data_IF_413829003614
#
_entry.id   IF_413829003614
#
_cell.length_a   1.000
_cell.length_b   1.000
_cell.length_c   1.000
_cell.angle_alpha   90.00
_cell.angle_beta   90.00
_cell.angle_gamma   90.00
#
_symmetry.space_group_name_H-M   'P 1'
#
loop_
_entity.id
_entity.type
_entity.pdbx_description
1 polymer ?
#
# COMPACT_ATOMS: atom_id res chain seq x y z
N UNK A 1 -6.22 39.85 32.47
CA UNK A 1 -5.04 40.88 32.50
C UNK A 1 -4.99 40.58 34.56
N UNK A 2 -4.08 40.77 34.91
CA UNK A 2 -3.09 41.16 36.47
C UNK A 2 -3.02 39.53 36.47
N UNK A 3 -1.75 39.60 36.78
CA UNK A 3 -0.65 38.57 37.36
C UNK A 3 -1.01 38.38 39.01
N UNK A 4 -0.38 37.44 39.50
CA UNK A 4 0.74 37.65 40.38
C UNK A 4 2.16 36.76 40.57
N UNK A 5 3.31 37.55 40.59
CA UNK A 5 4.84 37.29 40.65
C UNK A 5 4.33 36.12 41.96
N UNK A 6 5.02 35.10 42.30
CA UNK A 6 6.67 34.68 42.02
C UNK A 6 7.10 34.76 42.93
N UNK A 7 7.96 33.34 43.18
CA UNK A 7 8.52 32.69 44.38
C UNK A 7 10.19 32.04 44.19
N UNK A 8 11.27 32.39 44.52
CA UNK A 8 12.69 31.71 44.36
C UNK A 8 12.29 30.88 45.22
N UNK A 9 13.63 29.70 44.68
CA UNK A 9 14.31 28.83 45.38
C UNK A 9 15.14 28.72 44.68
N UNK A 10 16.94 28.52 45.58
CA UNK A 10 17.91 27.97 45.19
C UNK A 10 18.09 26.74 44.86
N UNK A 11 18.56 25.93 44.07
CA UNK A 11 20.01 25.05 44.46
C UNK A 11 20.48 24.54 43.51
N UNK A 12 21.71 24.58 43.71
CA UNK A 12 23.50 24.33 43.14
C UNK A 12 23.29 22.93 43.61
N UNK A 13 23.51 21.48 42.74
CA UNK A 13 24.90 21.42 42.27
C UNK A 13 25.02 20.01 41.70
N UNK A 14 26.57 19.85 41.25
CA UNK A 14 26.93 18.56 40.79
C UNK A 14 27.07 18.02 39.23
N UNK A 15 27.69 19.08 38.50
CA UNK A 15 28.52 18.15 37.47
C UNK A 15 29.20 17.06 37.79
N UNK A 16 28.59 16.14 36.89
CA UNK A 16 29.66 15.05 36.59
C UNK A 16 30.14 14.72 35.33
N UNK A 17 31.07 14.83 35.10
CA UNK A 17 31.80 14.37 33.68
C UNK A 17 32.33 12.91 33.95
N UNK A 18 31.99 12.20 32.99
CA UNK A 18 32.64 10.91 32.63
C UNK A 18 32.10 10.63 30.73
N UNK A 19 32.84 11.11 29.60
CA UNK A 19 33.83 10.30 29.17
C UNK A 19 32.92 8.98 28.28
N UNK A 20 32.82 8.68 26.91
CA UNK A 20 33.09 7.34 26.12
C UNK A 20 33.10 7.58 24.77
N UNK A 21 34.75 6.94 24.42
CA UNK A 21 35.15 6.96 23.51
C UNK A 21 34.33 6.19 22.26
N UNK A 22 33.79 6.43 21.32
CA UNK A 22 33.69 5.42 20.17
C UNK A 22 34.37 5.40 18.81
N UNK A 23 35.38 4.86 18.71
CA UNK A 23 35.93 4.69 17.34
C UNK A 23 35.75 4.29 16.26
N UNK A 24 35.85 5.06 15.14
CA UNK A 24 36.06 5.25 13.79
C UNK A 24 36.94 4.38 13.14
N UNK A 25 35.59 3.14 12.76
CA UNK A 25 36.08 2.32 11.78
C UNK A 25 35.83 2.36 10.24
N UNK A 26 36.97 2.84 9.55
CA UNK A 26 36.78 3.52 8.09
C UNK A 26 37.59 2.33 7.74
N UNK A 27 37.03 1.39 7.03
CA UNK A 27 37.78 1.01 5.94
C UNK A 27 38.20 1.34 4.40
N UNK A 28 39.55 2.25 4.56
CA UNK A 28 40.08 2.55 3.23
C UNK A 28 39.78 1.60 2.17
N UNK A 29 39.29 1.44 1.23
CA UNK A 29 39.91 0.68 -0.13
C UNK A 29 40.56 1.41 -1.34
N UNK A 30 42.03 1.31 -1.24
CA UNK A 30 42.43 2.27 -2.09
C UNK A 30 42.99 0.92 -3.56
N UNK A 31 42.78 1.69 -4.02
CA UNK A 31 42.98 1.39 -5.73
C UNK A 31 44.20 2.09 -6.41
N UNK A 32 44.99 2.31 -6.95
CA UNK A 32 46.06 2.45 -7.40
C UNK A 32 45.72 3.04 -9.25
N UNK A 33 46.12 4.14 -9.84
CA UNK A 33 46.20 4.54 -10.92
C UNK A 33 46.87 3.45 -12.04
N UNK A 34 46.98 3.31 -13.21
CA UNK A 34 48.11 3.06 -14.08
C UNK A 34 47.18 3.75 -15.64
N UNK A 35 48.11 3.74 -16.39
CA UNK A 35 47.66 4.25 -17.43
C UNK A 35 47.37 3.78 -18.50
N UNK A 36 46.62 3.82 -19.74
CA UNK A 36 46.82 4.09 -21.37
C UNK A 36 46.31 2.36 -21.45
N UNK A 37 45.90 1.72 -22.92
CA UNK A 37 46.08 1.57 -23.90
C UNK A 37 44.75 1.57 -24.82
N UNK A 38 44.51 1.99 -25.71
CA UNK A 38 43.26 2.22 -26.76
C UNK A 38 43.73 0.58 -27.65
N UNK A 39 42.40 0.02 -28.08
CA UNK A 39 41.73 -0.84 -28.55
C UNK A 39 40.73 -0.47 -28.88
N UNK A 40 39.96 -0.31 -30.07
CA UNK A 40 38.86 -0.72 -30.51
C UNK A 40 38.16 -1.85 -30.99
N UNK A 41 36.92 -2.37 -30.22
CA UNK A 41 37.03 -4.00 -30.56
C UNK A 41 35.11 -4.19 -30.82
N UNK A 42 34.52 -3.85 -32.01
CA UNK A 42 33.61 -4.57 -32.61
C UNK A 42 32.32 -4.68 -31.13
N UNK A 43 31.27 -3.88 -31.72
CA UNK A 43 29.69 -4.50 -30.94
C UNK A 43 29.61 -5.67 -31.47
N UNK A 44 29.20 -6.97 -30.34
CA UNK A 44 28.29 -7.95 -30.56
C UNK A 44 27.40 -7.34 -29.87
N UNK A 45 26.04 -7.79 -30.75
CA UNK A 45 24.97 -7.77 -29.73
C UNK A 45 24.71 -9.41 -29.33
N UNK A 46 24.53 -9.88 -28.39
CA UNK A 46 23.87 -11.14 -27.73
C UNK A 46 22.62 -11.01 -26.79
N UNK A 47 22.10 -11.57 -27.36
CA UNK A 47 20.44 -11.71 -26.90
C UNK A 47 20.88 -12.58 -25.84
N UNK A 48 20.65 -12.24 -24.62
CA UNK A 48 20.92 -12.86 -23.54
C UNK A 48 19.12 -13.09 -22.72
N UNK A 49 18.69 -14.57 -23.16
CA UNK A 49 17.78 -14.97 -22.28
C UNK A 49 17.25 -14.19 -21.36
N UNK A 50 15.89 -14.31 -20.79
CA UNK A 50 15.14 -13.71 -19.88
C UNK A 50 15.17 -14.87 -18.59
N UNK A 51 16.12 -14.63 -17.54
CA UNK A 51 16.17 -15.31 -16.02
C UNK A 51 17.16 -14.55 -15.77
N UNK A 52 15.64 -13.73 -14.43
CA UNK A 52 16.74 -12.80 -13.54
C UNK A 52 15.26 -11.81 -12.89
N UNK A 53 14.23 -12.58 -13.21
CA UNK A 53 13.10 -11.61 -12.43
C UNK A 53 12.96 -12.00 -11.06
N UNK A 54 13.59 -13.44 -10.34
CA UNK A 54 13.35 -13.53 -9.06
C UNK A 54 13.86 -12.60 -8.42
N UNK A 55 15.32 -11.95 -8.37
CA UNK A 55 16.11 -11.32 -7.53
C UNK A 55 15.78 -10.22 -7.77
N UNK A 56 14.89 -9.53 -8.79
CA UNK A 56 15.05 -8.11 -8.69
C UNK A 56 13.77 -7.29 -7.44
N UNK A 57 12.75 -8.19 -7.41
CA UNK A 57 11.79 -7.71 -6.82
C UNK A 57 11.83 -7.22 -5.20
N UNK A 58 12.31 -8.22 -4.68
CA UNK A 58 13.00 -8.37 -3.44
C UNK A 58 14.46 -7.23 -3.02
N UNK A 59 15.44 -6.76 -4.53
CA UNK A 59 16.12 -5.80 -4.57
C UNK A 59 15.54 -4.63 -4.69
N UNK A 60 14.42 -4.22 -4.87
CA UNK A 60 13.41 -2.69 -5.26
C UNK A 60 13.20 -2.14 -3.94
N UNK A 61 13.76 -2.84 -2.12
CA UNK A 61 13.05 -1.98 -1.03
C UNK A 61 14.03 -0.74 -1.10
N UNK A 62 13.41 0.13 -1.53
CA UNK A 62 13.77 1.74 -1.38
C UNK A 62 14.10 1.45 0.47
N UNK A 63 15.29 1.48 0.61
CA UNK A 63 15.14 1.45 2.56
C UNK A 63 14.54 2.50 2.90
N UNK A 64 13.76 2.17 4.07
CA UNK A 64 13.40 3.17 4.21
C UNK A 64 14.03 4.48 5.11
N UNK A 65 13.80 5.64 4.68
CA UNK A 65 14.24 7.03 4.90
C UNK A 65 14.47 6.90 6.20
N UNK A 66 15.18 6.85 7.44
CA UNK A 66 15.03 7.22 8.15
C UNK A 66 14.55 8.75 9.04
N UNK A 67 13.73 8.80 8.91
CA UNK A 67 12.72 9.91 9.57
C UNK A 67 12.13 9.48 10.55
N UNK A 68 12.47 10.34 11.34
CA UNK A 68 11.99 10.12 12.54
C UNK A 68 10.66 10.42 12.75
N UNK A 69 9.36 9.41 13.13
CA UNK A 69 8.11 9.35 12.68
C UNK A 69 7.43 10.34 14.50
N UNK A 70 7.08 11.55 14.09
CA UNK A 70 6.65 12.32 15.17
C UNK A 70 4.88 12.14 15.75
N UNK A 71 4.07 12.61 16.73
CA UNK A 71 3.40 12.49 16.99
C UNK A 71 2.73 14.38 17.08
N UNK A 72 3.58 14.89 16.25
CA UNK A 72 3.03 16.37 16.00
C UNK A 72 1.90 16.35 15.04
N UNK A 73 1.04 17.36 14.81
CA UNK A 73 0.11 17.39 13.92
C UNK A 73 1.11 17.96 12.55
N UNK A 74 0.32 17.96 11.51
CA UNK A 74 0.98 17.85 10.41
C UNK A 74 0.98 19.50 9.73
N UNK A 75 2.14 19.61 9.06
CA UNK A 75 1.85 21.33 8.59
C UNK A 75 2.18 21.48 7.02
N UNK A 76 2.35 22.75 6.20
CA UNK A 76 2.75 22.41 4.90
C UNK A 76 3.79 22.17 4.81
N UNK A 77 5.04 21.89 5.50
CA UNK A 77 6.50 21.40 5.10
C UNK A 77 6.39 19.91 5.51
N UNK A 78 5.89 19.40 6.00
CA UNK A 78 5.93 18.40 6.56
C UNK A 78 5.75 16.92 5.51
N UNK A 79 5.30 17.43 4.58
CA UNK A 79 5.33 16.20 3.44
C UNK A 79 7.31 15.48 3.39
N UNK A 80 6.62 14.28 3.88
CA UNK A 80 7.15 12.92 3.81
C UNK A 80 7.55 12.31 2.32
N UNK A 81 7.99 12.46 1.79
CA UNK A 81 8.26 11.40 0.24
C UNK A 81 9.01 10.26 0.68
N UNK A 82 8.46 9.09 0.77
CA UNK A 82 8.90 7.45 0.23
C UNK A 82 10.05 7.34 -0.78
N UNK A 83 9.08 7.53 -2.05
CA UNK A 83 9.74 7.12 -3.40
C UNK A 83 9.36 8.53 -4.52
N UNK A 84 10.23 8.76 -5.28
CA UNK A 84 10.32 9.64 -6.59
C UNK A 84 11.03 9.48 -7.72
N UNK A 85 10.03 9.02 -8.90
CA UNK A 85 10.35 8.77 -10.19
C UNK A 85 10.07 9.69 -11.04
N UNK A 86 10.25 9.32 -12.67
CA UNK A 86 9.71 10.70 -13.50
C UNK A 86 8.11 10.77 -13.75
N UNK A 87 8.06 9.11 -13.17
CA UNK A 87 6.32 8.86 -13.50
C UNK A 87 5.60 9.40 -12.57
N UNK A 88 6.05 8.65 -10.98
CA UNK A 88 5.64 8.41 -9.90
C UNK A 88 6.16 9.42 -8.63
N UNK A 89 5.56 10.17 -7.53
CA UNK A 89 5.89 10.20 -6.29
C UNK A 89 4.94 9.51 -5.22
N UNK A 90 5.71 8.74 -4.46
CA UNK A 90 5.04 7.85 -2.92
C UNK A 90 5.64 9.09 -1.83
N UNK A 91 3.97 9.59 -1.39
CA UNK A 91 4.79 10.56 0.01
C UNK A 91 3.69 9.14 1.28
N UNK A 92 4.36 9.82 2.55
CA UNK A 92 4.16 9.25 3.69
C UNK A 92 2.94 10.12 4.33
N UNK A 93 1.59 9.62 3.92
CA UNK A 93 0.49 11.14 4.07
C UNK A 93 0.29 10.47 5.75
N UNK A 94 0.44 12.01 6.39
CA UNK A 94 0.14 12.27 7.81
C UNK A 94 -1.23 11.52 8.20
N UNK A 95 -1.47 11.27 9.36
CA UNK A 95 -2.92 11.19 9.62
C UNK A 95 -3.25 12.85 10.09
N UNK A 96 -4.85 12.63 9.91
CA UNK A 96 -5.53 13.66 10.33
C UNK A 96 -5.69 15.29 9.09
N UNK A 97 -5.22 14.10 7.82
CA UNK A 97 -5.27 15.72 6.87
C UNK A 97 -6.26 14.96 5.85
N UNK A 98 -6.46 16.07 4.67
CA UNK A 98 -7.30 15.09 3.48
C UNK A 98 -5.87 15.43 2.87
N UNK A 99 -6.78 14.60 1.45
CA UNK A 99 -5.72 14.55 0.10
C UNK A 99 -5.46 15.65 -0.48
N UNK A 100 -7.09 16.17 -0.79
CA UNK A 100 -7.40 17.49 -1.67
C UNK A 100 -8.20 18.34 -1.06
N UNK A 101 -8.87 19.61 -1.33
CA UNK A 101 -9.76 20.02 -1.17
C UNK A 101 -9.93 21.20 -2.12
N UNK A 102 -11.36 21.66 -2.12
CA UNK A 102 -11.80 22.41 -3.37
C UNK A 102 -11.42 24.06 -1.94
N UNK A 103 -11.43 23.95 -1.24
CA UNK A 103 -11.84 25.04 -0.20
C UNK A 103 -10.34 25.75 0.03
N UNK A 104 -10.06 27.22 -0.81
CA UNK A 104 -9.20 27.86 -0.97
C UNK A 104 -8.03 28.08 0.23
N UNK A 105 -9.02 27.85 1.56
CA UNK A 105 -8.35 28.37 3.04
C UNK A 105 -7.85 26.84 3.73
N UNK A 106 -8.22 25.44 3.06
CA UNK A 106 -7.97 24.72 3.69
C UNK A 106 -6.53 24.33 3.00
N UNK A 107 -5.38 24.58 4.28
CA UNK A 107 -4.27 24.33 4.04
C UNK A 107 -3.66 23.19 4.30
N UNK A 108 -4.20 22.39 4.86
CA UNK A 108 -3.52 21.21 5.73
C UNK A 108 -3.76 20.10 4.36
N UNK A 109 -3.32 19.83 3.46
CA UNK A 109 -3.68 18.70 2.83
C UNK A 109 -2.66 18.09 1.89
N UNK A 110 -2.61 16.96 1.33
CA UNK A 110 -1.45 16.56 0.70
C UNK A 110 -1.26 17.15 -0.26
N UNK A 111 -2.09 17.78 -0.95
CA UNK A 111 -2.31 18.61 -2.37
C UNK A 111 -1.45 19.82 -2.37
N UNK A 112 -1.71 20.65 -1.18
CA UNK A 112 -1.24 21.76 -0.61
C UNK A 112 0.33 21.50 -0.20
N UNK A 113 0.69 20.48 0.29
CA UNK A 113 1.65 20.45 0.92
C UNK A 113 2.44 20.17 -0.29
N UNK A 114 2.45 19.29 -1.61
CA UNK A 114 3.02 18.66 -2.83
C UNK A 114 2.95 20.51 -3.32
N UNK A 115 2.40 21.15 -3.68
CA UNK A 115 2.22 22.22 -4.19
C UNK A 115 3.26 23.23 -3.42
N UNK A 116 3.50 23.05 -2.26
CA UNK A 116 4.78 23.95 -1.41
C UNK A 116 6.24 23.52 -2.19
N UNK A 117 6.09 21.96 -1.40
CA UNK A 117 7.60 21.58 -1.86
C UNK A 117 8.16 21.16 -3.09
N UNK A 118 6.77 21.27 -4.20
CA UNK A 118 7.49 20.97 -5.51
C UNK A 118 6.69 21.35 -6.29
N UNK A 119 6.42 22.90 -6.63
CA UNK A 119 5.66 23.67 -7.42
C UNK A 119 5.32 23.26 -9.55
N UNK A 120 6.76 22.78 -9.24
CA UNK A 120 6.91 22.17 -10.77
C UNK A 120 6.46 20.86 -11.22
N UNK A 121 5.71 19.87 -10.00
CA UNK A 121 5.02 19.10 -10.47
C UNK A 121 3.73 19.23 -10.76
N UNK A 122 2.86 20.53 -10.14
CA UNK A 122 1.55 20.64 -10.59
C UNK A 122 1.43 21.02 -11.68
N UNK A 123 0.26 19.74 -12.33
CA UNK A 123 -0.24 19.81 -13.55
C UNK A 123 -1.78 20.83 -13.67
N UNK A 124 -1.41 22.07 -14.64
CA UNK A 124 -2.75 23.05 -14.22
C UNK A 124 -3.82 22.37 -14.99
N UNK A 125 -3.64 21.21 -15.79
CA UNK A 125 -4.38 20.85 -16.75
C UNK A 125 -5.75 19.96 -15.70
N UNK A 126 -5.27 19.50 -14.84
CA UNK A 126 -6.00 18.89 -13.83
C UNK A 126 -6.63 20.14 -12.41
N UNK A 127 -7.68 19.49 -12.03
CA UNK A 127 -8.49 20.31 -11.16
C UNK A 127 -7.86 20.18 -9.66
N UNK A 128 -7.00 19.59 -9.18
CA UNK A 128 -6.57 19.96 -8.01
C UNK A 128 -4.92 19.83 -7.95
N UNK A 129 -4.36 20.14 -9.77
CA UNK A 129 -3.09 19.70 -9.65
C UNK A 129 -1.99 19.15 -9.57
N UNK A 130 -2.60 17.82 -9.42
CA UNK A 130 -2.06 16.07 -9.21
C UNK A 130 -2.71 15.23 -9.43
N UNK A 131 -2.34 14.55 -9.75
CA UNK A 131 -3.25 12.62 -9.95
C UNK A 131 -3.07 12.17 -9.34
N UNK A 132 -3.54 11.65 -8.10
CA UNK A 132 -3.85 10.75 -7.38
C UNK A 132 -4.33 9.41 -7.76
N UNK A 133 -3.60 8.28 -7.25
CA UNK A 133 -3.85 7.09 -8.24
C UNK A 133 -4.61 6.31 -7.14
N UNK A 134 -4.73 6.64 -5.96
CA UNK A 134 -5.67 5.61 -5.32
C UNK A 134 -6.05 7.14 -3.87
N UNK A 135 -7.05 7.08 -2.71
CA UNK A 135 -7.42 7.26 -1.64
C UNK A 135 -7.01 6.28 -0.53
N UNK A 136 -6.78 7.65 0.83
CA UNK A 136 -6.96 7.20 1.67
C UNK A 136 -7.89 8.00 2.85
N UNK A 137 -8.69 7.67 3.98
CA UNK A 137 -8.79 8.20 4.63
C UNK A 137 -8.28 9.37 5.35
N UNK A 138 -8.92 10.47 5.82
CA UNK A 138 -8.67 11.64 6.56
C UNK A 138 -7.59 11.07 7.86
N UNK A 139 -7.94 10.13 8.99
CA UNK A 139 -7.26 9.69 10.07
C UNK A 139 -6.56 8.86 9.46
N UNK A 140 -6.34 8.04 8.10
CA UNK A 140 -5.34 6.99 7.98
C UNK A 140 -4.37 7.92 7.33
N UNK A 141 -2.64 7.26 7.93
CA UNK A 141 -1.79 7.93 7.53
C UNK A 141 -1.04 7.25 6.72
N UNK A 142 -0.06 7.02 5.63
CA UNK A 142 0.89 5.98 5.28
C UNK A 142 0.55 6.17 3.57
N UNK A 143 1.27 5.12 3.00
CA UNK A 143 1.32 5.53 1.44
C UNK A 143 1.11 5.76 0.47
N UNK A 144 0.92 7.03 0.15
CA UNK A 144 0.04 7.74 -1.06
C UNK A 144 0.47 7.88 -2.13
N UNK A 145 0.01 7.08 -3.39
CA UNK A 145 0.60 7.26 -4.81
C UNK A 145 0.23 8.51 -5.25
N UNK A 146 1.16 9.31 -6.23
CA UNK A 146 0.33 10.29 -7.13
C UNK A 146 1.15 10.26 -8.62
N UNK A 147 0.47 10.36 -9.60
CA UNK A 147 1.14 10.24 -10.24
C UNK A 147 1.74 11.52 -11.45
N UNK A 148 2.74 11.67 -11.80
CA UNK A 148 3.30 12.91 -12.09
C UNK A 148 2.98 13.13 -13.93
N UNK A 149 2.12 12.26 -14.41
CA UNK A 149 1.73 12.12 -15.71
C UNK A 149 0.52 11.72 -16.07
N UNK A 150 -0.47 11.84 -17.04
CA UNK A 150 -1.29 11.28 -17.90
C UNK A 150 -0.99 9.77 -18.16
N UNK A 151 0.33 9.45 -18.41
CA UNK A 151 0.76 8.44 -19.08
C UNK A 151 0.73 7.27 -17.58
N UNK A 152 1.55 7.79 -16.58
CA UNK A 152 1.36 6.83 -15.38
C UNK A 152 0.52 6.83 -14.57
N UNK A 153 -0.77 8.02 -14.41
CA UNK A 153 -1.88 8.00 -14.22
C UNK A 153 -2.79 6.96 -14.57
N UNK A 154 -2.86 6.46 -15.95
CA UNK A 154 -3.44 5.68 -16.71
C UNK A 154 -3.06 4.19 -16.45
N UNK A 155 -1.64 3.88 -16.15
CA UNK A 155 -1.23 2.22 -16.23
C UNK A 155 -1.58 2.30 -14.33
N UNK A 156 -1.32 3.14 -13.25
CA UNK A 156 -1.51 2.89 -12.34
C UNK A 156 -3.40 2.82 -11.61
N UNK A 157 -4.20 3.43 -12.66
CA UNK A 157 -5.36 3.37 -12.57
C UNK A 157 -5.84 1.94 -12.91
N UNK A 158 -5.11 1.56 -14.12
CA UNK A 158 -5.38 -0.14 -14.31
C UNK A 158 -5.19 -0.73 -13.33
N UNK A 159 -4.07 -0.67 -12.91
CA UNK A 159 -3.62 -2.28 -11.78
C UNK A 159 -4.44 -1.84 -10.01
N UNK A 160 -5.07 -0.67 -10.40
CA UNK A 160 -5.97 -0.79 -9.16
C UNK A 160 -7.72 -1.65 -9.58
N UNK A 161 -7.99 -0.58 -11.11
CA UNK A 161 -9.24 -1.40 -11.55
C UNK A 161 -9.26 -2.85 -11.49
N UNK A 162 -8.04 -3.28 -12.07
CA UNK A 162 -7.95 -5.10 -11.84
C UNK A 162 -7.87 -5.74 -11.07
N UNK A 163 -7.17 -4.76 -9.87
CA UNK A 163 -7.28 -5.44 -8.67
C UNK A 163 -5.91 -6.00 -8.31
N UNK A 164 -4.94 -5.45 -9.17
CA UNK A 164 -3.27 -6.53 -9.08
C UNK A 164 -2.48 -5.87 -7.98
N UNK A 165 -2.70 -4.42 -7.52
CA UNK A 165 -2.51 -3.82 -6.27
C UNK A 165 -2.38 -4.65 -4.79
N UNK A 166 -1.20 -4.24 -4.44
CA UNK A 166 -1.21 -5.50 -3.16
C UNK A 166 -0.98 -4.19 -1.98
N UNK A 167 -1.76 -3.95 -1.05
CA UNK A 167 -1.69 -2.96 0.36
C UNK A 167 -1.83 -3.83 1.31
N UNK A 168 -0.74 -3.51 2.09
CA UNK A 168 -0.77 -3.97 3.61
C UNK A 168 -0.43 -2.57 4.64
N UNK A 169 -1.64 -3.09 5.59
CA UNK A 169 -2.01 -1.89 6.59
C UNK A 169 -1.48 -2.10 8.16
N UNK A 170 -0.79 -1.50 8.76
CA UNK A 170 -0.50 -1.76 10.18
C UNK A 170 -1.92 -1.23 11.08
N UNK A 171 -2.28 -1.63 12.00
CA UNK A 171 -3.15 -1.11 13.15
C UNK A 171 -2.93 -1.68 14.51
N UNK A 172 -3.00 -0.89 15.32
CA UNK A 172 -3.43 -0.96 16.99
C UNK A 172 -5.16 -1.13 16.95
N UNK A 173 -5.85 -2.50 17.14
CA UNK A 173 -6.84 -2.70 17.89
C UNK A 173 -7.48 -3.20 19.16
N UNK A 174 -8.54 -2.89 19.81
CA UNK A 174 -9.08 -2.77 21.00
C UNK A 174 -8.73 -4.33 21.41
N UNK A 175 -8.50 -4.74 22.21
CA UNK A 175 -9.18 -6.11 23.09
C UNK A 175 -8.11 -7.06 22.35
N UNK A 176 -8.24 -8.57 23.08
CA UNK A 176 -7.05 -9.71 22.21
C UNK A 176 -7.62 -10.44 20.92
N UNK A 177 -7.40 -10.46 19.83
CA UNK A 177 -7.79 -10.88 18.87
C UNK A 177 -7.09 -12.93 19.24
N UNK A 178 -7.71 -14.04 19.76
CA UNK A 178 -7.81 -15.03 19.87
C UNK A 178 -6.92 -15.78 18.73
N UNK A 179 -7.86 -15.21 17.21
CA UNK A 179 -7.64 -16.15 15.71
C UNK A 179 -6.53 -15.50 14.93
N UNK A 180 -4.92 -15.90 15.17
CA UNK A 180 -3.73 -15.29 14.69
C UNK A 180 -3.63 -14.74 12.96
N UNK A 181 -4.75 -15.11 12.54
CA UNK A 181 -4.97 -15.53 11.14
C UNK A 181 -6.54 -15.76 10.88
N UNK A 182 -6.96 -14.50 10.13
CA UNK A 182 -8.39 -14.40 9.76
C UNK A 182 -8.88 -14.25 8.49
N UNK A 183 -9.43 -14.49 7.91
CA UNK A 183 -9.84 -14.27 6.44
C UNK A 183 -11.38 -13.13 7.09
N UNK A 184 -11.42 -11.82 7.06
CA UNK A 184 -12.86 -11.16 7.29
C UNK A 184 -13.27 -11.12 6.23
N UNK A 185 -14.94 -11.69 5.78
CA UNK A 185 -15.31 -11.68 4.16
C UNK A 185 -16.78 -10.85 4.83
N UNK A 186 -16.97 -9.79 5.34
CA UNK A 186 -18.28 -8.88 6.00
C UNK A 186 -18.23 -7.87 4.65
N UNK A 187 -19.59 -8.49 4.02
CA UNK A 187 -20.10 -7.44 2.82
C UNK A 187 -20.61 -6.16 3.69
N UNK A 188 -19.78 -5.04 2.85
CA UNK A 188 -20.13 -3.72 3.58
C UNK A 188 -20.99 -2.79 2.39
N UNK A 189 -21.65 -1.83 2.87
CA UNK A 189 -23.00 -1.23 2.35
C UNK A 189 -22.86 0.20 3.28
N UNK A 190 -23.99 1.47 2.44
CA UNK A 190 -24.36 2.74 2.91
C UNK A 190 -25.30 2.54 4.03
N UNK A 191 -25.10 3.40 5.15
CA UNK A 191 -25.70 3.08 6.08
C UNK A 191 -27.11 4.27 6.40
N UNK A 192 -28.06 3.64 6.10
CA UNK A 192 -29.30 4.84 6.12
C UNK A 192 -30.42 5.00 7.41
N UNK A 193 -29.08 4.44 8.33
CA UNK A 193 -30.37 4.33 9.58
C UNK A 193 -29.79 6.02 9.93
N UNK A 194 -31.19 7.00 10.35
CA UNK A 194 -30.68 8.08 10.90
C UNK A 194 -29.85 7.80 12.55
N UNK A 195 -29.14 8.94 12.77
CA UNK A 195 -28.87 8.93 13.75
C UNK A 195 -27.68 8.40 14.37
N UNK A 196 -27.13 7.98 13.02
CA UNK A 196 -25.90 6.97 13.57
C UNK A 196 -24.79 7.66 12.79
N UNK A 197 -24.01 7.61 13.46
CA UNK A 197 -22.33 8.46 13.54
C UNK A 197 -21.74 8.01 12.17
N UNK A 198 -21.70 6.57 12.13
CA UNK A 198 -21.07 6.10 10.74
C UNK A 198 -21.67 5.57 9.26
N UNK A 199 -21.27 6.26 8.31
CA UNK A 199 -21.50 5.89 6.58
C UNK A 199 -21.31 4.70 6.28
N UNK A 200 -20.85 3.75 6.96
CA UNK A 200 -21.11 2.23 6.50
C UNK A 200 -21.29 1.60 7.11
N UNK A 201 -21.98 0.13 6.98
CA UNK A 201 -22.06 -0.76 7.94
C UNK A 201 -21.92 -2.14 7.50
N UNK A 202 -22.10 -3.18 8.02
CA UNK A 202 -22.09 -4.36 7.37
C UNK A 202 -23.42 -5.45 6.90
N UNK A 203 -23.47 -6.07 5.76
CA UNK A 203 -24.49 -6.66 5.29
C UNK A 203 -25.44 -7.50 6.81
N UNK A 204 -27.12 -6.96 6.88
CA UNK A 204 -27.56 -7.46 7.77
C UNK A 204 -27.89 -6.62 9.22
N UNK A 205 -26.91 -5.85 9.53
CA UNK A 205 -27.42 -4.07 10.42
C UNK A 205 -28.36 -3.71 9.17
N UNK A 206 -29.39 -2.83 10.60
CA UNK A 206 -30.33 -2.35 10.33
C UNK A 206 -29.79 -0.86 9.29
N UNK A 207 -30.46 -0.45 8.35
CA UNK A 207 -30.46 0.97 7.63
C UNK A 207 -28.81 0.05 6.33
N UNK A 208 -28.44 -1.21 5.89
CA UNK A 208 -27.53 -1.05 5.34
C UNK A 208 -28.21 -1.12 3.88
N UNK A 209 -27.71 -0.50 3.27
CA UNK A 209 -28.03 -0.22 1.56
C UNK A 209 -27.04 -1.06 0.94
N UNK A 210 -27.44 -1.66 -0.35
CA UNK A 210 -26.28 -1.91 -1.53
C UNK A 210 -24.88 -2.82 -1.12
N UNK A 211 -24.55 -3.26 -0.42
CA UNK A 211 -23.80 -4.13 0.04
C UNK A 211 -22.99 -5.01 -1.04
N UNK A 212 -21.79 -4.87 -0.99
CA UNK A 212 -20.64 -5.27 -1.76
C UNK A 212 -19.43 -6.40 -0.91
N UNK A 213 -19.62 -7.05 -1.47
CA UNK A 213 -18.85 -8.17 -1.25
C UNK A 213 -17.47 -7.35 -1.13
N UNK A 214 -16.48 -7.54 0.25
CA UNK A 214 -15.33 -6.81 0.33
C UNK A 214 -14.37 -8.20 1.00
N UNK A 215 -13.23 -8.20 1.02
CA UNK A 215 -12.07 -9.29 1.75
C UNK A 215 -11.21 -8.59 2.37
N UNK A 216 -10.46 -8.80 3.57
CA UNK A 216 -9.67 -8.54 4.53
C UNK A 216 -8.90 -9.79 5.21
N UNK A 217 -7.79 -9.92 4.88
CA UNK A 217 -7.03 -10.74 5.88
C UNK A 217 -6.52 -10.21 6.80
N UNK A 218 -6.69 -11.02 8.18
CA UNK A 218 -5.96 -10.42 9.03
C UNK A 218 -5.09 -11.12 9.96
N UNK A 219 -3.77 -10.37 9.86
CA UNK A 219 -2.71 -11.15 11.09
C UNK A 219 -2.21 -10.62 12.17
N UNK A 220 -2.52 -11.21 13.07
CA UNK A 220 -2.03 -10.94 14.84
C UNK A 220 -0.39 -10.42 14.43
N UNK A 221 0.03 -9.56 15.04
CA UNK A 221 1.58 -9.33 15.49
C UNK A 221 1.94 -9.48 16.10
N UNK A 222 1.56 -8.63 17.37
CA UNK A 222 1.89 -8.56 18.73
C UNK A 222 0.82 -8.30 19.49
N UNK A 223 0.60 -8.90 21.01
CA UNK A 223 -0.34 -7.97 21.99
C UNK A 223 0.68 -7.43 22.80
N UNK A 224 -0.34 -6.42 23.52
CA UNK A 224 0.00 -5.62 24.54
C UNK A 224 -1.06 -4.31 24.99
N UNK A 225 -0.70 -3.45 25.73
CA UNK A 225 -1.62 -2.71 26.48
C UNK A 225 -1.46 -0.70 25.34
N UNK A 226 -2.43 -0.20 25.00
CA UNK A 226 -2.10 1.18 24.49
C UNK A 226 -2.83 2.00 25.43
N UNK A 227 -2.36 2.53 27.03
CA UNK A 227 -2.74 3.45 27.93
C UNK A 227 -3.59 2.67 28.65
N UNK A 228 -3.01 2.00 29.07
CA UNK A 228 -3.46 0.44 30.43
C UNK A 228 -4.41 -0.43 29.37
N UNK A 229 -5.09 -0.03 28.52
CA UNK A 229 -5.75 -0.93 27.63
C UNK A 229 -5.34 -1.85 27.19
N UNK A 230 -5.85 -3.75 27.03
CA UNK A 230 -5.56 -4.51 26.24
C UNK A 230 -5.98 -4.61 24.59
N UNK A 231 -4.72 -4.31 23.88
CA UNK A 231 -4.52 -3.85 22.49
C UNK A 231 -3.79 -5.21 21.48
N UNK A 232 -4.23 -5.32 20.77
CA UNK A 232 -3.61 -6.50 19.33
C UNK A 232 -3.07 -5.42 18.01
N UNK A 233 -1.85 -5.50 17.94
CA UNK A 233 -1.46 -4.89 16.84
C UNK A 233 -1.06 -6.28 15.77
N UNK A 234 -1.63 -6.08 14.64
CA UNK A 234 -2.08 -6.60 13.54
C UNK A 234 -1.59 -5.91 12.32
N UNK A 235 -1.30 -6.76 11.16
CA UNK A 235 -1.40 -6.48 9.31
C UNK A 235 -2.62 -6.84 8.83
N UNK A 236 -3.19 -6.15 8.12
CA UNK A 236 -4.21 -6.34 7.42
C UNK A 236 -3.98 -5.85 5.38
N UNK A 237 -4.57 -7.44 5.15
CA UNK A 237 -4.20 -6.90 3.74
C UNK A 237 -5.46 -7.06 2.68
N UNK A 238 -6.30 -5.62 2.28
CA UNK A 238 -7.94 -5.68 1.60
C UNK A 238 -7.47 -6.20 0.37
N UNK A 239 -8.04 -7.20 -0.17
CA UNK A 239 -8.29 -7.81 -1.50
C UNK A 239 -8.79 -6.79 -2.27
N UNK A 240 -10.39 -5.97 -1.61
CA UNK A 240 -10.81 -4.60 -2.00
C UNK A 240 -10.68 -3.94 -1.18
N UNK A 241 -11.22 -2.47 -1.94
CA UNK A 241 -11.24 -0.95 -1.73
C UNK A 241 -12.77 -0.53 -1.63
N UNK A 242 -13.26 -0.75 -0.24
CA UNK A 242 -14.70 -0.01 0.24
C UNK A 242 -14.21 1.20 0.97
N UNK A 243 -14.83 1.69 0.63
CA UNK A 243 -15.22 2.92 2.38
C UNK A 243 -15.00 2.57 3.59
N UNK A 244 -14.06 3.06 4.13
CA UNK A 244 -13.65 2.36 5.29
C UNK A 244 -13.72 1.08 5.99
N UNK A 245 -13.33 0.21 4.51
CA UNK A 245 -13.19 -1.18 4.89
C UNK A 245 -12.55 -1.87 6.45
N UNK A 246 -11.43 -1.56 6.09
CA UNK A 246 -10.59 -2.22 7.49
C UNK A 246 -11.45 -1.70 8.82
N UNK A 247 -11.73 -0.39 8.58
CA UNK A 247 -12.51 0.02 10.16
C UNK A 247 -13.84 -1.32 10.23
N UNK A 248 -14.67 -0.92 9.46
CA UNK A 248 -15.98 -1.16 9.45
C UNK A 248 -15.62 -3.31 9.81
N UNK A 249 -14.59 -3.38 9.19
CA UNK A 249 -14.78 -5.02 9.35
C UNK A 249 -13.83 -5.42 10.91
N UNK A 250 -12.95 -4.54 11.16
CA UNK A 250 -12.12 -4.61 12.85
C UNK A 250 -13.22 -4.26 13.98
N UNK A 251 -14.25 -3.19 13.67
CA UNK A 251 -15.99 -3.11 14.29
C UNK A 251 -16.20 -4.56 14.30
N UNK A 252 -16.61 -5.12 12.87
CA UNK A 252 -17.51 -6.23 13.29
C UNK A 252 -16.85 -7.67 13.78
N UNK A 253 -15.70 -7.75 14.14
CA UNK A 253 -15.04 -8.65 14.90
C UNK A 253 -15.09 -8.34 16.52
N UNK A 254 -15.64 -6.97 16.71
CA UNK A 254 -15.90 -6.77 18.06
C UNK A 254 -14.40 -5.80 18.67
N UNK A 255 -13.49 -5.85 17.70
CA UNK A 255 -12.12 -4.92 18.11
C UNK A 255 -11.68 -3.45 17.06
N UNK A 256 -12.29 -2.77 17.76
CA UNK A 256 -12.44 -1.48 16.52
C UNK A 256 -10.85 -0.82 16.73
N UNK A 257 -10.37 -0.21 15.87
CA UNK A 257 -9.27 0.09 15.53
C UNK A 257 -9.09 1.69 17.02
N UNK A 258 -8.04 1.58 16.95
CA UNK A 258 -7.79 2.29 18.37
C UNK A 258 -7.99 4.02 18.07
N UNK A 259 -8.58 4.96 18.79
CA UNK A 259 -8.88 5.84 18.26
C UNK A 259 -9.80 6.48 16.99
N UNK A 260 -10.32 5.44 16.74
CA UNK A 260 -11.49 5.48 15.86
C UNK A 260 -12.52 5.91 16.19
N UNK A 261 -12.87 7.37 16.76
CA UNK A 261 -13.83 7.75 17.41
C UNK A 261 -15.53 7.32 16.66
N UNK A 262 -15.32 7.09 14.82
CA UNK A 262 -16.95 6.69 14.31
C UNK A 262 -17.31 5.29 14.56
N UNK A 263 -15.90 4.64 14.58
CA UNK A 263 -16.50 2.80 14.55
C UNK A 263 -16.31 2.24 16.11
N UNK A 264 -16.29 3.86 17.62
CA UNK A 264 -15.80 3.05 18.32
C UNK A 264 -17.50 3.75 19.19
N UNK A 265 -18.23 4.13 18.60
CA UNK A 265 -19.35 4.87 18.80
C UNK A 265 -18.97 5.89 19.71
N UNK A 266 -17.73 7.01 19.42
CA UNK A 266 -17.30 8.15 20.32
C UNK A 266 -17.01 7.66 21.59
N UNK A 267 -16.62 6.48 21.78
CA UNK A 267 -16.11 5.93 22.90
C UNK A 267 -14.02 6.18 22.85
N UNK A 268 -13.74 6.19 21.86
CA UNK A 268 -11.79 6.09 21.61
C UNK A 268 -11.83 7.62 21.33
N UNK A 269 -12.02 8.66 21.58
CA UNK A 269 -11.40 9.70 21.90
C UNK A 269 -10.15 10.11 22.03
N UNK A 270 -9.14 9.49 22.93
CA UNK A 270 -8.38 9.83 24.17
C UNK A 270 -7.23 9.70 23.37
N UNK A 271 -7.15 8.50 22.22
CA UNK A 271 -5.33 8.55 21.51
C UNK A 271 -5.65 9.99 20.70
N UNK A 272 -4.34 10.20 20.43
CA UNK A 272 -3.98 11.35 19.95
C UNK A 272 -4.13 11.12 18.09
N UNK A 273 -4.30 10.32 17.72
CA UNK A 273 -4.92 9.74 16.21
C UNK A 273 -5.44 8.67 16.34
N UNK A 274 -5.98 8.51 14.99
CA UNK A 274 -6.23 6.97 14.20
C UNK A 274 -5.31 5.92 13.94
N UNK A 275 -5.01 5.08 14.76
CA UNK A 275 -4.14 3.59 14.64
C UNK A 275 -4.30 2.97 13.63
N UNK A 276 -4.32 3.88 12.59
CA UNK A 276 -4.26 2.67 11.14
C UNK A 276 -3.46 3.14 10.07
N UNK A 277 -2.47 2.55 9.59
CA UNK A 277 -1.18 3.14 8.55
C UNK A 277 -1.18 2.21 7.40
N UNK A 278 -1.15 2.85 6.12
CA UNK A 278 -1.17 1.92 5.25
C UNK A 278 0.93 1.83 4.50
N UNK A 279 0.70 1.07 5.04
CA UNK A 279 2.20 0.14 5.94
C UNK A 279 3.35 -0.14 4.22
N UNK A 280 2.45 -0.90 3.75
CA UNK A 280 3.23 -1.06 1.93
C UNK A 280 2.08 -0.93 0.94
N UNK A 281 2.75 -0.58 -0.54
CA UNK A 281 2.20 -0.29 -1.08
C UNK A 281 2.88 -1.19 -2.60
N UNK A 282 2.28 -2.14 -3.03
CA UNK A 282 3.08 -2.32 -4.28
C UNK A 282 1.83 -2.55 -5.40
N UNK A 283 2.28 -1.29 -6.96
CA UNK A 283 1.91 -1.74 -8.02
C UNK A 283 2.73 -2.44 -8.85
N UNK A 284 2.13 -3.15 -9.63
CA UNK A 284 2.90 -3.98 -10.51
C UNK A 284 3.07 -3.34 -11.92
N UNK A 285 3.48 -2.36 -11.71
CA UNK A 285 3.78 -1.26 -12.93
C UNK A 285 4.79 -2.11 -13.78
N UNK A 286 4.56 -2.18 -15.55
CA UNK A 286 5.29 -2.44 -16.16
C UNK A 286 6.38 -0.89 -16.64
N UNK A 287 7.90 -0.99 -17.17
CA UNK A 287 8.61 -2.03 -16.36
C UNK A 287 9.46 -2.70 -15.50
N UNK A 288 8.87 -1.95 -14.19
CA UNK A 288 9.36 -1.52 -13.05
C UNK A 288 8.11 -2.00 -12.27
N UNK A 289 8.42 -2.45 -11.43
CA UNK A 289 6.89 -2.59 -10.35
C UNK A 289 7.54 -1.35 -9.24
N UNK A 290 6.39 -0.78 -8.86
CA UNK A 290 6.54 0.14 -7.35
C UNK A 290 6.75 -0.49 -6.09
N UNK A 291 7.40 -1.13 -4.97
CA UNK A 291 7.10 -1.39 -4.06
C UNK A 291 7.50 -0.70 -3.11
N UNK A 292 6.91 0.22 -2.17
CA UNK A 292 7.22 1.20 -1.28
C UNK A 292 6.72 0.76 0.02
N UNK A 293 7.31 0.79 0.90
CA UNK A 293 6.99 1.01 2.39
C UNK A 293 7.31 2.14 3.36
N UNK A 294 6.71 2.69 3.93
CA UNK A 294 6.65 3.21 4.95
C UNK A 294 6.66 2.75 6.26
N UNK A 295 7.05 3.81 6.87
CA UNK A 295 8.07 3.50 8.59
C UNK A 295 6.60 2.61 9.21
N UNK A 296 6.85 2.02 10.42
CA UNK A 296 6.32 1.83 11.14
C UNK A 296 5.66 2.47 12.40
N UNK A 297 4.97 3.69 12.37
CA UNK A 297 4.66 4.10 13.31
C UNK A 297 3.79 3.66 14.56
N UNK A 298 3.57 2.56 14.71
CA UNK A 298 2.79 1.61 16.21
C UNK A 298 4.18 1.24 16.63
N UNK A 299 4.96 2.33 17.16
CA UNK A 299 6.71 1.56 18.60
C UNK A 299 7.03 2.49 19.10
N UNK A 300 6.83 1.26 20.91
CA UNK A 300 7.03 2.15 21.86
C UNK A 300 8.07 3.52 21.88
N UNK A 301 8.93 3.72 21.06
CA UNK A 301 9.57 4.65 20.81
C UNK A 301 9.14 5.69 20.17
N UNK A 302 8.49 6.06 19.29
CA UNK A 302 7.32 6.83 18.74
C UNK A 302 6.31 7.70 19.59
N UNK A 303 5.38 6.27 20.18
CA UNK A 303 4.33 6.83 21.01
C UNK A 303 4.33 5.43 22.63
N UNK A 304 4.76 6.20 23.42
CA UNK A 304 5.23 5.37 24.76
C UNK A 304 4.06 4.78 25.09
N UNK A 305 2.91 5.21 25.42
CA UNK A 305 1.43 4.78 25.24
C UNK A 305 1.34 3.48 24.83
N UNK A 306 1.80 2.78 23.79
CA UNK A 306 1.56 1.61 23.58
C UNK A 306 3.11 0.80 23.91
N UNK A 307 2.77 -0.35 24.92
CA UNK A 307 3.34 -1.07 25.41
C UNK A 307 2.90 -2.43 24.84
N UNK A 308 4.02 -3.25 24.11
CA UNK A 308 3.71 -4.52 23.57
C UNK A 308 4.54 -5.40 24.68
N UNK A 309 3.89 -6.41 24.80
CA UNK A 309 4.02 -7.72 26.03
C UNK A 309 4.01 -8.88 25.37
N UNK A 310 3.53 -9.12 24.07
CA UNK A 310 4.01 -10.49 23.70
C UNK A 310 3.97 -10.34 21.83
N UNK A 311 5.22 -10.85 21.60
CA UNK A 311 5.28 -10.79 20.16
C UNK A 311 5.10 -12.02 19.52
N UNK A 312 4.60 -12.42 18.42
CA UNK A 312 4.17 -13.69 17.43
C UNK A 312 5.03 -13.47 16.55
N UNK A 313 5.30 -12.69 15.75
CA UNK A 313 6.28 -12.73 14.45
C UNK A 313 5.97 -10.86 14.24
N UNK A 314 8.02 -10.75 13.20
CA UNK A 314 7.82 -9.34 13.37
C UNK A 314 7.27 -8.56 11.61
N UNK A 315 6.94 -7.47 11.79
CA UNK A 315 6.29 -6.71 10.83
C UNK A 315 7.30 -7.34 9.25
N UNK A 316 8.59 -7.28 9.14
CA UNK A 316 9.40 -7.60 8.00
C UNK A 316 9.02 -9.26 7.78
N UNK A 317 9.52 -10.06 8.64
CA UNK A 317 8.86 -11.46 8.29
C UNK A 317 7.72 -12.05 7.60
N UNK A 318 6.70 -11.23 8.24
CA UNK A 318 5.22 -11.08 7.69
C UNK A 318 5.04 -10.52 6.51
N UNK A 319 5.64 -9.63 6.20
CA UNK A 319 5.68 -8.85 4.78
C UNK A 319 6.27 -9.33 3.40
N UNK A 320 7.40 -9.91 4.16
CA UNK A 320 8.01 -10.94 3.29
C UNK A 320 7.49 -12.12 2.62
N UNK A 321 7.30 -12.79 3.74
CA UNK A 321 6.23 -14.37 3.48
C UNK A 321 4.63 -14.23 2.91
N UNK A 322 4.16 -12.57 2.96
CA UNK A 322 2.94 -12.22 2.18
C UNK A 322 3.42 -11.87 0.54
N UNK A 323 4.48 -11.46 0.44
CA UNK A 323 4.74 -10.69 -1.11
C UNK A 323 5.23 -11.98 -1.76
N UNK A 324 6.06 -12.90 -0.94
CA UNK A 324 6.37 -14.27 -1.56
C UNK A 324 4.99 -15.14 -1.97
N UNK A 325 4.40 -15.54 -1.31
CA UNK A 325 2.90 -15.81 -1.22
C UNK A 325 2.06 -14.86 -2.62
N UNK A 326 1.95 -14.09 -2.75
CA UNK A 326 1.70 -13.15 -4.04
C UNK A 326 2.57 -13.30 -5.20
N UNK A 327 3.75 -13.11 -5.21
CA UNK A 327 4.17 -14.00 -6.45
C UNK A 327 3.98 -14.91 -7.12
N UNK A 328 4.05 -15.75 -5.98
CA UNK A 328 3.87 -17.42 -6.15
C UNK A 328 2.24 -17.55 -6.84
N UNK A 329 0.91 -16.74 -6.52
CA UNK A 329 -0.22 -16.75 -7.13
C UNK A 329 -0.06 -15.94 -8.02
N UNK A 330 0.60 -14.81 -8.56
CA UNK A 330 0.65 -13.93 -9.98
C UNK A 330 1.64 -14.72 -10.95
N UNK A 331 2.29 -15.53 -10.66
CA UNK A 331 3.02 -16.91 -11.29
C UNK A 331 2.00 -17.78 -12.11
N UNK A 332 0.97 -18.83 -10.88
CA UNK A 332 0.04 -19.25 -11.28
C UNK A 332 -1.33 -18.93 -12.05
N UNK A 333 -1.49 -17.77 -11.77
CA UNK A 333 -2.23 -16.96 -12.64
C UNK A 333 -2.45 -16.88 -14.01
N UNK A 334 -1.20 -16.70 -13.99
CA UNK A 334 -0.60 -15.98 -15.68
C UNK A 334 0.21 -17.22 -16.24
N UNK A 335 -0.11 -18.64 -15.55
CA UNK A 335 0.56 -19.82 -16.19
C UNK A 335 -1.05 -20.82 -17.17
N UNK A 336 -2.18 -20.05 -15.84
CA UNK A 336 -3.32 -20.94 -16.17
C UNK A 336 -4.16 -19.59 -17.33
N UNK A 337 -3.72 -18.59 -17.30
CA UNK A 337 -4.55 -17.58 -18.24
C UNK A 337 -3.62 -17.73 -19.65
N UNK A 338 -2.01 -18.32 -19.71
CA UNK A 338 -1.33 -18.86 -20.80
C UNK A 338 -2.03 -20.24 -21.44
N UNK A 339 -2.33 -21.42 -20.88
CA UNK A 339 -3.06 -22.62 -20.72
C UNK A 339 -4.35 -22.46 -21.65
N UNK A 340 -5.22 -21.24 -20.71
CA UNK A 340 -6.55 -21.26 -21.13
C UNK A 340 -6.24 -20.82 -22.89
N UNK A 341 -5.73 -19.52 -23.17
CA UNK A 341 -5.22 -19.21 -24.16
C UNK A 341 -4.78 -20.06 -25.46
N UNK A 342 -3.72 -21.00 -25.62
CA UNK A 342 -3.61 -22.20 -25.85
C UNK A 342 -4.76 -22.79 -26.15
N UNK A 343 -5.55 -23.53 -25.20
CA UNK A 343 -6.45 -24.11 -25.74
C UNK A 343 -7.61 -23.72 -26.68
N UNK A 344 -7.47 -22.49 -26.34
CA UNK A 344 -9.04 -21.74 -27.13
C UNK A 344 -8.34 -21.21 -28.57
N UNK A 345 -6.65 -21.53 -29.16
CA UNK A 345 -6.08 -21.46 -29.93
C UNK A 345 -5.93 -22.87 -30.79
N UNK A 346 -5.81 -23.91 -30.10
CA UNK A 346 -6.23 -25.80 -30.38
C UNK A 346 -7.48 -25.99 -30.71
N UNK A 347 -8.40 -25.32 -30.12
CA UNK A 347 -9.87 -25.99 -30.75
C UNK A 347 -10.48 -24.65 -32.15
N UNK A 348 -9.92 -24.00 -32.20
CA UNK A 348 -10.04 -22.70 -32.85
C UNK A 348 -9.38 -23.41 -34.38
N UNK A 349 -8.17 -24.30 -34.04
CA UNK A 349 -7.35 -24.48 -35.23
C UNK A 349 -8.00 -25.87 -35.27
N UNK A 350 -8.79 -26.71 -34.59
CA UNK A 350 -9.29 -27.79 -34.87
C UNK A 350 -10.68 -27.16 -35.79
N UNK A 351 -11.48 -26.44 -35.15
CA UNK A 351 -12.31 -26.05 -36.29
C UNK A 351 -12.33 -25.41 -37.30
N UNK A 352 -11.02 -24.92 -37.73
CA UNK A 352 -10.55 -24.65 -39.12
C UNK A 352 -10.76 -25.75 -39.92
N UNK A 353 -9.45 -26.80 -39.31
CA UNK A 353 -9.34 -28.05 -40.23
C UNK A 353 -10.55 -29.03 -40.73
N UNK A 354 -11.98 -29.24 -39.97
CA UNK A 354 -13.31 -29.64 -40.07
C UNK A 354 -13.89 -28.92 -40.92
N UNK A 355 -13.78 -27.47 -40.92
CA UNK A 355 -14.64 -26.33 -41.98
C UNK A 355 -14.10 -26.88 -43.40
N UNK A 356 -12.23 -26.60 -43.39
CA UNK A 356 -11.91 -27.16 -44.59
C UNK A 356 -12.25 -28.47 -45.26
N UNK A 357 -12.33 -29.63 -44.06
CA UNK A 357 -12.41 -30.90 -44.84
C UNK A 357 -14.02 -31.01 -45.41
N UNK A 358 -14.50 -30.55 -44.69
CA UNK A 358 -16.14 -30.33 -44.92
C UNK A 358 -16.20 -29.61 -46.42
N UNK A 359 -15.72 -28.45 -46.77
CA UNK A 359 -15.33 -27.95 -48.06
C UNK A 359 -14.84 -28.99 -48.60
N UNK A 360 -13.77 -29.49 -48.59
CA UNK A 360 -13.34 -30.70 -49.47
C UNK A 360 -14.11 -31.29 -49.95
N UNK A 361 -14.89 -31.96 -49.08
CA UNK A 361 -15.95 -33.65 -49.63
C UNK A 361 -16.99 -32.85 -50.25
N UNK A 362 -17.31 -31.40 -50.21
CA UNK A 362 -18.67 -31.06 -50.69
C UNK A 362 -18.31 -31.20 -52.12
N UNK A 363 -16.89 -30.43 -52.26
CA UNK A 363 -16.21 -30.24 -53.99
C UNK A 363 -15.91 -31.38 -54.35
N UNK A 364 -15.38 -32.63 -53.81
CA UNK A 364 -15.72 -33.81 -54.35
C UNK A 364 -16.62 -34.46 -54.76
N UNK A 365 -17.55 -34.05 -53.78
CA UNK A 365 -18.50 -34.66 -54.00
C UNK A 365 -19.79 -34.04 -55.40
N UNK A 366 -19.75 -32.61 -55.63
CA UNK A 366 -19.99 -31.48 -56.94
C UNK A 366 -19.10 -32.37 -58.09
N UNK A 367 -18.24 -32.42 -58.02
CA UNK A 367 -17.13 -33.09 -59.07
C UNK A 367 -17.47 -34.69 -59.42
N UNK A 368 -18.06 -35.14 -58.56
CA UNK A 368 -18.50 -36.82 -58.62
C UNK A 368 -20.19 -36.63 -59.27
N UNK A 369 -20.76 -35.91 -58.93
CA UNK A 369 -21.90 -35.73 -59.76
C UNK A 369 -21.89 -34.87 -60.94
N UNK A 370 -21.30 -34.04 -61.71
CA UNK A 370 -21.33 -33.70 -62.60
C UNK A 370 -20.36 -34.77 -63.53
N UNK A 371 -19.46 -35.53 -63.37
CA UNK A 371 -19.14 -36.95 -64.02
C UNK A 371 -19.85 -38.60 -64.20
N UNK A 372 -21.09 -38.03 -63.03
CA UNK A 372 -22.04 -39.09 -63.28
C UNK A 372 -23.47 -38.74 -64.28
N UNK A 373 -22.95 -37.54 -64.56
CA UNK A 373 -24.20 -37.38 -65.57
C UNK A 373 -23.77 -37.31 -67.07
N UNK A 374 -22.66 -37.68 -67.33
CA UNK A 374 -22.74 -38.11 -69.11
C UNK A 374 -22.64 -39.92 -68.93
#
# INVERSE_FOLDING_TARGET
MVWPRGAKQHNSCHMFTILDEWALFTSHISLSSSAGTTKKTKQLRSHSRAQGTTHCALQGLCSPTQHTMTTEPADVESLHVLYQSDDYIVVDKHWDIRIDSKMFYEKQTVQAQLRHRFPQLADPSTYYGFRFCHQLDFSTSGALCVALNKAAAGRAYRCFKDRTVTKLYLALIRGWVENQTQTLDFSIGKNSSEGKTHMMCVKGTEGCENPKSCQTELTVLEYGLYDGDLVTKVLLQPHTGRTHQLRVHCSAIGHTIVGDFTYSSGTDDSPYRMMLHAHLLHIPLDPQPLLVSAGDPFLPTVDPKWIPQRSLRTVTATVEALLERRVEEDRKIKEEAKERSRRVEEERMKLRTEEESDEHMRLCQEWLNERAGD
#
